data_IF_465589513663
#
_entry.id   IF_465589513663
#
_cell.length_a   1.000
_cell.length_b   1.000
_cell.length_c   1.000
_cell.angle_alpha   90.00
_cell.angle_beta   90.00
_cell.angle_gamma   90.00
#
_symmetry.space_group_name_H-M   'P 1'
#
loop_
_entity.id
_entity.type
_entity.pdbx_description
1 polymer ?
#
# COMPACT_ATOMS: atom_id res chain seq x y z
N UNK A 1 -0.91 5.60 35.57
CA UNK A 1 -0.07 5.03 34.66
C UNK A 1 -0.70 3.41 34.47
N UNK A 2 -1.65 3.95 32.89
CA UNK A 2 -2.18 2.53 32.78
C UNK A 2 -1.66 2.43 31.65
N UNK A 3 -1.19 0.62 32.05
CA UNK A 3 -0.13 -0.12 31.41
C UNK A 3 -0.95 -0.26 29.97
N UNK A 4 -0.52 0.05 29.00
CA UNK A 4 -0.96 -0.38 27.79
C UNK A 4 -0.12 -1.66 27.34
N UNK A 5 -1.18 -2.77 27.82
CA UNK A 5 -0.55 -4.29 27.42
C UNK A 5 -1.02 -4.25 25.69
N UNK A 6 -0.12 -3.66 24.99
CA UNK A 6 -0.10 -3.72 23.44
C UNK A 6 0.65 -5.32 23.25
N UNK A 7 -0.52 -6.17 22.44
CA UNK A 7 0.20 -7.70 22.06
C UNK A 7 1.68 -7.07 21.26
N UNK A 8 2.38 -7.42 21.90
CA UNK A 8 3.75 -6.76 21.18
C UNK A 8 4.11 -8.58 20.32
N UNK A 9 3.26 -8.63 19.70
CA UNK A 9 3.64 -8.94 17.90
C UNK A 9 4.52 -9.22 17.21
N UNK A 10 6.08 -9.07 17.59
CA UNK A 10 7.24 -8.99 17.02
C UNK A 10 7.85 -7.65 16.77
N UNK A 11 8.51 -7.28 17.23
CA UNK A 11 9.27 -6.04 16.53
C UNK A 11 10.20 -6.47 15.02
N UNK A 12 9.39 -7.05 14.56
CA UNK A 12 9.98 -7.27 13.15
C UNK A 12 9.12 -6.48 12.25
N UNK A 13 9.73 -5.64 11.58
CA UNK A 13 9.50 -5.19 10.13
C UNK A 13 9.54 -5.81 9.35
N UNK A 14 7.93 -6.08 9.03
CA UNK A 14 6.92 -6.84 8.72
C UNK A 14 7.58 -6.53 6.93
N UNK A 15 8.53 -7.03 6.24
CA UNK A 15 8.93 -6.51 5.32
C UNK A 15 7.68 -6.73 4.43
N UNK A 16 6.89 -5.69 4.17
CA UNK A 16 5.84 -5.29 2.76
C UNK A 16 6.05 -5.95 1.53
N UNK A 17 5.71 -7.04 1.35
CA UNK A 17 6.23 -7.85 0.03
C UNK A 17 5.69 -6.29 -0.81
N UNK A 18 5.11 -5.34 -1.07
CA UNK A 18 5.43 -4.30 -1.70
C UNK A 18 6.64 -3.34 -1.79
N UNK A 19 7.64 -3.48 -1.27
CA UNK A 19 8.35 -2.93 -1.76
C UNK A 19 9.13 -3.66 -3.00
N UNK A 20 9.77 -4.82 -2.65
CA UNK A 20 9.58 -5.89 -3.35
C UNK A 20 9.14 -5.83 -4.84
N UNK A 21 7.68 -6.03 -4.54
CA UNK A 21 6.87 -5.67 -5.75
C UNK A 21 6.89 -4.59 -6.89
N UNK A 22 7.22 -3.39 -6.06
CA UNK A 22 7.32 -2.02 -6.59
C UNK A 22 8.38 -1.93 -7.19
N UNK A 23 9.71 -2.71 -6.85
CA UNK A 23 11.29 -2.57 -7.93
C UNK A 23 10.52 -3.16 -9.02
N UNK A 24 9.86 -4.32 -8.80
CA UNK A 24 9.83 -5.58 -9.92
C UNK A 24 8.72 -4.82 -11.03
N UNK A 25 7.72 -4.09 -10.37
CA UNK A 25 6.93 -3.10 -11.38
C UNK A 25 7.45 -2.40 -11.99
N UNK A 26 8.54 -1.30 -11.33
CA UNK A 26 9.49 -0.47 -12.02
C UNK A 26 10.22 -1.67 -13.39
N UNK A 27 10.67 -2.55 -13.01
CA UNK A 27 11.60 -2.76 -13.81
C UNK A 27 10.60 -3.43 -15.30
N UNK A 28 9.58 -4.23 -14.79
CA UNK A 28 8.82 -4.31 -15.88
C UNK A 28 8.41 -2.64 -16.43
N UNK A 29 8.16 -1.70 -16.50
CA UNK A 29 8.00 -0.49 -17.26
C UNK A 29 9.17 -0.09 -17.80
N UNK A 30 10.74 0.04 -17.02
CA UNK A 30 11.56 -0.31 -18.05
C UNK A 30 11.46 -1.41 -19.48
N UNK A 31 11.30 -2.58 -19.08
CA UNK A 31 10.87 -3.09 -20.44
C UNK A 31 9.63 -2.64 -21.17
N UNK A 32 8.63 -1.85 -21.10
CA UNK A 32 8.30 -1.57 -21.54
C UNK A 32 6.01 -2.20 -21.50
N UNK A 33 6.65 -2.83 -20.15
CA UNK A 33 5.32 -3.91 -19.97
C UNK A 33 4.56 -3.56 -18.84
N UNK A 34 3.99 -2.18 -19.27
CA UNK A 34 2.83 -1.52 -18.52
C UNK A 34 2.05 -1.97 -17.80
N UNK A 35 1.13 -3.48 -18.36
CA UNK A 35 -0.04 -4.31 -17.50
C UNK A 35 0.43 -4.85 -16.61
N UNK A 36 1.88 -5.58 -16.62
CA UNK A 36 2.31 -6.40 -15.45
C UNK A 36 3.20 -5.38 -14.51
N UNK A 37 3.73 -4.02 -14.76
CA UNK A 37 4.08 -3.23 -13.81
C UNK A 37 2.37 -2.63 -12.83
N UNK A 38 1.20 -2.20 -13.66
CA UNK A 38 -0.16 -1.97 -12.73
C UNK A 38 -0.58 -3.34 -12.02
N UNK A 39 -0.44 -4.23 -12.80
CA UNK A 39 -0.83 -5.48 -11.46
C UNK A 39 0.19 -5.52 -10.66
N UNK A 40 1.48 -5.50 -10.54
CA UNK A 40 2.43 -5.76 -9.60
C UNK A 40 2.06 -4.32 -8.26
N UNK A 41 2.11 -3.17 -8.99
CA UNK A 41 2.20 -1.57 -7.96
C UNK A 41 0.33 -2.47 -7.33
N UNK A 42 -0.49 -2.55 -8.15
CA UNK A 42 -1.97 -2.72 -7.35
C UNK A 42 -1.75 -4.21 -6.00
N UNK A 43 -1.35 -5.13 -6.60
CA UNK A 43 -0.59 -6.05 -5.22
C UNK A 43 -0.12 -5.70 -4.24
N UNK A 44 1.05 -5.29 -4.78
CA UNK A 44 2.05 -3.85 -3.82
C UNK A 44 1.30 -3.06 -2.16
N UNK A 45 0.17 -2.35 -3.29
CA UNK A 45 -0.19 -1.06 -2.31
C UNK A 45 -1.84 -2.31 -1.49
N UNK A 46 -2.22 -3.27 -2.05
CA UNK A 46 -2.88 -4.42 -1.36
C UNK A 46 -2.34 -4.93 -0.28
N UNK A 47 -1.16 -4.92 -0.19
CA UNK A 47 -0.18 -5.63 0.75
C UNK A 47 0.31 -4.77 1.85
N UNK A 48 0.71 -3.74 1.37
CA UNK A 48 0.84 -2.34 1.94
C UNK A 48 -0.80 -2.51 3.08
N UNK A 49 -1.83 -2.20 2.70
CA UNK A 49 -2.94 -1.81 3.56
C UNK A 49 -2.98 -2.98 4.14
N UNK A 50 -3.16 -4.33 3.90
CA UNK A 50 -3.19 -5.53 4.72
C UNK A 50 -2.45 -5.72 6.12
N UNK A 51 -0.90 -5.31 6.03
CA UNK A 51 -0.03 -4.67 6.60
C UNK A 51 -0.49 -3.54 7.77
N UNK A 52 -0.99 -2.79 7.39
CA UNK A 52 -1.47 -1.64 7.60
C UNK A 52 -2.86 -2.17 8.68
N UNK A 53 -3.66 -3.00 8.00
CA UNK A 53 -5.17 -3.06 8.54
C UNK A 53 -4.32 -4.53 9.93
N UNK A 54 -3.70 -4.81 9.38
CA UNK A 54 -3.02 -5.85 10.98
C UNK A 54 -2.84 -5.01 11.80
N UNK A 55 -1.64 -4.15 11.65
CA UNK A 55 -0.72 -3.59 12.79
C UNK A 55 -2.57 -2.63 13.78
N UNK A 56 -3.21 -1.97 12.75
CA UNK A 56 -4.62 -1.66 13.62
C UNK A 56 -5.56 -2.08 14.19
N UNK A 57 -5.53 -3.46 13.97
CA UNK A 57 -6.82 -4.59 14.77
C UNK A 57 -7.56 -4.17 13.86
N UNK A 58 -7.54 -3.66 12.24
CA UNK A 58 -8.93 -3.77 11.68
C UNK A 58 -8.95 -4.32 10.54
N UNK A 59 -8.55 -5.52 10.25
CA UNK A 59 -8.62 -6.50 9.22
C UNK A 59 -10.14 -6.63 8.88
N UNK A 60 -10.68 -6.63 7.86
CA UNK A 60 -11.78 -7.18 7.37
C UNK A 60 -11.77 -8.71 7.01
N UNK A 61 -12.65 -9.10 7.92
CA UNK A 61 -13.12 -10.54 7.71
C UNK A 61 -13.07 -11.39 6.45
N UNK A 62 -13.22 -10.72 5.29
CA UNK A 62 -13.79 -11.14 3.99
C UNK A 62 -13.31 -10.23 3.11
N UNK A 63 -12.85 -10.97 1.97
CA UNK A 63 -12.18 -10.69 0.97
C UNK A 63 -11.46 -9.28 0.84
N UNK A 64 -10.06 -9.26 1.01
CA UNK A 64 -9.40 -7.98 1.04
C UNK A 64 -8.92 -7.13 -0.28
N UNK A 65 -9.76 -6.57 -0.75
CA UNK A 65 -10.03 -5.61 -1.98
C UNK A 65 -9.39 -4.19 -0.55
N UNK A 66 -8.15 -3.14 -1.93
CA UNK A 66 -7.65 -2.06 -1.30
C UNK A 66 -8.46 -1.16 -0.94
N UNK A 67 -10.09 -0.78 -1.76
CA UNK A 67 -10.97 0.39 -1.28
C UNK A 67 -11.51 -0.62 0.08
N UNK A 68 -11.67 -1.54 0.57
CA UNK A 68 -12.04 -2.36 1.89
C UNK A 68 -11.24 -2.00 2.95
N UNK A 69 -9.91 -2.31 2.40
CA UNK A 69 -8.72 -1.91 3.47
C UNK A 69 -8.54 -0.61 3.98
N UNK A 70 -8.56 0.25 2.75
CA UNK A 70 -8.68 1.77 3.26
C UNK A 70 -9.99 2.13 3.89
N UNK A 71 -11.29 1.82 3.90
CA UNK A 71 -12.20 2.06 4.69
C UNK A 71 -12.16 1.33 5.82
N UNK A 72 -11.54 0.18 5.96
CA UNK A 72 -11.53 -0.10 7.57
C UNK A 72 -10.12 0.48 8.59
N UNK A 73 -8.88 0.86 7.89
CA UNK A 73 -8.24 1.73 8.10
C UNK A 73 -9.11 3.48 8.42
N UNK A 74 -9.54 4.08 7.67
CA UNK A 74 -10.54 5.50 7.82
C UNK A 74 -11.29 5.05 9.17
N UNK A 75 -12.30 4.11 9.58
CA UNK A 75 -13.05 3.61 10.82
C UNK A 75 -12.06 3.38 11.89
N UNK A 76 -10.75 2.58 11.77
CA UNK A 76 -10.08 3.03 12.81
C UNK A 76 -9.73 4.15 13.16
N UNK A 77 -9.92 5.22 12.89
CA UNK A 77 -9.04 6.19 12.88
C UNK A 77 -7.62 6.51 12.44
N UNK A 78 -7.53 5.99 11.92
CA UNK A 78 -6.03 6.27 10.79
C UNK A 78 -6.14 7.35 9.91
N UNK A 79 -5.58 8.57 10.12
CA UNK A 79 -5.26 9.47 9.21
C UNK A 79 -4.06 9.19 8.03
N UNK A 80 -4.64 8.92 6.65
CA UNK A 80 -3.66 8.61 6.00
C UNK A 80 -4.39 9.09 4.32
N UNK A 81 -3.36 9.44 3.77
CA UNK A 81 -3.56 9.69 2.16
C UNK A 81 -4.15 8.60 1.26
N UNK A 82 -5.38 8.17 1.75
CA UNK A 82 -5.95 7.16 0.98
C UNK A 82 -6.70 7.59 -0.14
N UNK A 83 -6.74 9.06 -0.34
CA UNK A 83 -7.44 9.61 -1.52
C UNK A 83 -6.08 9.04 -2.38
N UNK A 84 -4.79 9.82 -2.35
CA UNK A 84 -3.88 9.48 -3.45
C UNK A 84 -3.35 7.84 -3.62
N UNK A 85 -4.01 6.84 -2.52
CA UNK A 85 -3.74 5.72 -2.95
C UNK A 85 -5.23 4.92 -3.32
N UNK A 86 -6.00 5.58 -3.44
CA UNK A 86 -7.36 5.35 -3.90
C UNK A 86 -7.20 5.01 -5.73
N UNK A 87 -7.04 6.94 -6.16
CA UNK A 87 -6.31 6.97 -7.07
C UNK A 87 -5.54 6.54 -8.23
N UNK A 88 -4.42 5.84 -7.65
CA UNK A 88 -3.26 5.13 -7.87
C UNK A 88 -3.99 3.42 -8.62
N UNK A 89 -4.68 2.91 -7.29
CA UNK A 89 -5.65 2.09 -7.06
C UNK A 89 -6.48 1.85 -8.92
N UNK A 90 -7.47 2.88 -8.97
CA UNK A 90 -8.14 3.17 -10.32
C UNK A 90 -7.17 3.38 -11.29
N UNK A 91 -5.79 4.04 -11.23
CA UNK A 91 -5.04 4.44 -12.39
C UNK A 91 -4.55 3.15 -12.88
N UNK A 92 -4.25 2.03 -12.23
CA UNK A 92 -4.05 0.70 -12.36
C UNK A 92 -5.03 -0.10 -12.74
N UNK A 93 -6.32 -0.21 -12.09
CA UNK A 93 -7.41 -0.98 -13.17
C UNK A 93 -7.97 -0.53 -13.64
N UNK A 94 -7.13 1.18 -14.14
CA UNK A 94 -7.46 1.12 -16.06
C UNK A 94 -6.77 0.90 -16.72
N UNK A 95 -5.42 0.68 -16.91
CA UNK A 95 -4.36 0.15 -17.10
C UNK A 95 -5.04 -1.37 -17.37
N UNK A 96 -5.32 -2.18 -16.29
CA UNK A 96 -5.68 -3.73 -16.44
C UNK A 96 -7.28 -4.20 -17.21
N UNK A 97 -7.65 -3.19 -17.56
CA UNK A 97 -8.51 -3.05 -18.45
C UNK A 97 -8.64 -2.75 -19.88
N UNK A 98 -7.43 -2.42 -19.64
CA UNK A 98 -7.11 -2.11 -21.06
C UNK A 98 -7.76 0.13 -21.44
N UNK A 99 -7.92 0.34 -20.70
CA UNK A 99 -8.40 1.99 -20.57
C UNK A 99 -7.36 3.04 -20.17
N UNK A 100 -7.85 4.20 -20.41
CA UNK A 100 -6.87 5.18 -20.87
C UNK A 100 -6.69 5.27 -19.44
N UNK A 101 -5.63 5.34 -17.93
CA UNK A 101 -5.47 5.93 -17.11
C UNK A 101 -5.84 7.20 -16.93
N UNK A 102 -5.77 7.64 -15.48
CA UNK A 102 -5.80 9.28 -14.94
C UNK A 102 -4.49 9.97 -14.86
N UNK A 103 -3.71 8.42 -14.65
CA UNK A 103 -1.99 8.99 -13.76
C UNK A 103 -1.16 8.02 -14.83
N UNK A 104 0.42 8.34 -15.09
CA UNK A 104 0.93 7.31 -15.80
C UNK A 104 1.28 6.37 -14.43
N UNK A 105 1.67 5.11 -14.87
CA UNK A 105 2.20 4.10 -13.79
C UNK A 105 3.28 3.59 -13.15
N UNK A 106 4.01 4.88 -14.21
CA UNK A 106 5.14 5.34 -13.95
C UNK A 106 5.09 6.50 -12.03
N UNK A 107 4.50 7.36 -12.29
CA UNK A 107 3.63 8.38 -11.37
C UNK A 107 3.28 7.60 -10.56
N UNK A 108 2.60 6.86 -10.66
CA UNK A 108 1.57 5.62 -9.65
C UNK A 108 2.92 4.74 -8.64
N UNK A 109 4.35 4.08 -9.56
CA UNK A 109 5.22 3.57 -8.63
C UNK A 109 6.15 4.51 -7.74
N UNK A 110 6.10 5.53 -8.22
CA UNK A 110 6.92 6.65 -7.60
C UNK A 110 6.46 7.14 -6.49
N UNK A 111 5.14 7.64 -6.48
CA UNK A 111 4.20 8.08 -5.09
C UNK A 111 3.89 6.56 -4.23
N UNK A 112 3.67 5.64 -4.71
CA UNK A 112 3.26 4.09 -3.53
C UNK A 112 4.90 4.02 -3.20
N UNK A 113 6.11 4.00 -3.88
CA UNK A 113 7.12 4.18 -3.33
C UNK A 113 7.58 5.35 -2.45
N UNK A 114 7.16 6.03 -2.21
CA UNK A 114 7.54 7.67 -1.45
C UNK A 114 6.65 7.06 -0.23
N UNK A 115 5.26 6.94 -0.33
CA UNK A 115 4.03 6.84 0.52
C UNK A 115 4.50 5.85 2.01
N UNK A 116 5.42 4.49 1.03
CA UNK A 116 5.49 3.15 1.60
C UNK A 116 7.32 3.76 2.93
N UNK A 117 7.92 4.26 2.03
CA UNK A 117 9.46 4.33 2.43
C UNK A 117 9.12 5.47 3.86
N UNK A 118 8.77 6.84 3.16
CA UNK A 118 8.33 7.92 4.58
C UNK A 118 7.62 7.39 5.52
N UNK A 119 6.80 5.98 5.43
CA UNK A 119 6.13 5.85 6.65
C UNK A 119 6.81 4.77 7.81
N UNK A 120 8.18 4.17 6.71
CA UNK A 120 9.36 3.22 7.70
C UNK A 120 9.57 3.93 8.20
N UNK A 121 10.05 5.63 7.97
CA UNK A 121 11.13 6.25 8.94
C UNK A 121 10.34 6.61 9.83
N UNK A 122 9.35 7.62 9.72
CA UNK A 122 8.39 7.90 11.30
C UNK A 122 8.10 6.70 12.61
N UNK A 123 8.89 5.71 12.54
CA UNK A 123 8.80 4.89 13.63
C UNK A 123 10.28 4.94 14.11
N UNK A 124 11.84 5.07 13.56
CA UNK A 124 12.57 5.54 14.00
C UNK A 124 13.40 6.52 15.09
N UNK A 125 12.09 7.29 15.01
CA UNK A 125 12.19 8.39 15.69
C UNK A 125 11.76 8.70 17.28
N UNK A 126 11.72 8.16 18.25
CA UNK A 126 11.49 8.30 19.81
C UNK A 126 12.50 8.21 20.62
N UNK A 127 13.23 8.82 20.92
CA UNK A 127 14.44 8.59 22.06
C UNK A 127 14.12 8.44 23.42
#
# INVERSE_FOLDING_TARGET
MVAFNVPVFGGQRMPSLAMPLLYAAHDDLKRGHEIAAAAKVRVALCRYLTALCELHNCLPRRRHTASRLMRALQRAGCDGCFEYLEEIIESCDAVLRCEKPGCSIKACVEIAADLIDTRIDERDGDP
#
